data_IF_275252959105
#
_entry.id   IF_275252959105
#
_cell.length_a   1.000
_cell.length_b   1.000
_cell.length_c   1.000
_cell.angle_alpha   90.00
_cell.angle_beta   90.00
_cell.angle_gamma   90.00
#
_symmetry.space_group_name_H-M   'P 1'
#
loop_
_entity.id
_entity.type
_entity.pdbx_description
1 polymer ?
#
# COMPACT_ATOMS: atom_id res chain seq x y z
N UNK A 1 40.06 9.07 -25.06
CA UNK A 1 40.37 8.72 -23.84
C UNK A 1 39.28 9.06 -23.18
N UNK A 2 37.99 8.12 -23.24
CA UNK A 2 36.64 7.98 -22.75
C UNK A 2 36.81 7.97 -21.07
N UNK A 3 36.58 9.19 -20.13
CA UNK A 3 36.59 9.30 -18.93
C UNK A 3 35.30 8.19 -18.51
N UNK A 4 35.53 6.97 -18.16
CA UNK A 4 34.47 6.61 -17.22
C UNK A 4 33.67 7.32 -16.14
N UNK A 5 32.93 7.17 -16.19
CA UNK A 5 31.97 7.30 -14.86
C UNK A 5 31.51 6.37 -13.75
N UNK A 6 32.82 6.31 -12.73
CA UNK A 6 32.22 5.21 -11.61
C UNK A 6 31.30 5.96 -11.28
N UNK A 7 30.37 4.68 -11.08
CA UNK A 7 28.63 5.26 -10.34
C UNK A 7 29.60 4.56 -8.40
N UNK A 8 30.19 5.01 -8.17
CA UNK A 8 30.39 5.18 -6.37
C UNK A 8 29.03 4.85 -5.75
N UNK A 9 29.13 3.76 -5.29
CA UNK A 9 28.17 2.97 -4.15
C UNK A 9 28.43 4.02 -3.33
N UNK A 10 27.31 4.97 -2.91
CA UNK A 10 27.52 6.09 -2.28
C UNK A 10 26.57 5.61 -0.26
N UNK A 11 27.48 6.34 -0.24
CA UNK A 11 27.38 5.57 1.34
C UNK A 11 25.80 5.94 2.07
N UNK A 12 25.26 4.89 3.07
CA UNK A 12 24.09 5.06 3.62
C UNK A 12 24.14 6.66 4.39
N UNK A 13 25.67 6.95 5.09
CA UNK A 13 25.49 8.08 5.51
C UNK A 13 25.58 9.06 5.04
N UNK A 14 25.91 9.03 3.28
CA UNK A 14 25.88 10.43 2.41
C UNK A 14 24.63 10.34 2.08
N UNK A 15 23.87 9.30 1.69
CA UNK A 15 22.21 9.61 1.61
C UNK A 15 21.61 10.10 2.48
N UNK A 16 21.79 9.95 4.06
CA UNK A 16 20.62 10.59 4.90
C UNK A 16 21.77 12.31 4.95
N UNK A 17 22.48 12.58 4.75
CA UNK A 17 23.03 13.72 3.92
C UNK A 17 21.96 14.52 3.83
N UNK A 18 21.97 13.86 1.91
CA UNK A 18 21.64 14.67 1.35
C UNK A 18 19.67 14.76 1.30
N UNK A 19 19.27 14.06 1.88
CA UNK A 19 17.88 13.89 2.12
C UNK A 19 17.32 14.74 3.12
N UNK A 20 18.04 15.47 4.14
CA UNK A 20 18.20 16.37 4.83
C UNK A 20 18.40 17.63 4.61
N UNK A 21 18.69 17.63 3.72
CA UNK A 21 19.05 18.96 3.21
C UNK A 21 18.27 19.30 1.58
N UNK A 22 17.27 18.20 1.07
CA UNK A 22 16.35 18.61 0.32
C UNK A 22 15.17 19.84 1.13
N UNK A 23 15.11 19.19 2.64
CA UNK A 23 13.77 19.62 3.71
C UNK A 23 13.93 21.34 3.76
N UNK A 24 14.77 21.88 2.95
CA UNK A 24 15.10 23.47 3.97
C UNK A 24 14.17 24.60 3.02
N UNK A 25 14.02 24.18 1.23
CA UNK A 25 13.00 25.01 0.58
C UNK A 25 12.31 24.14 0.01
N UNK A 26 10.48 23.89 0.27
CA UNK A 26 9.79 23.42 -0.25
C UNK A 26 9.67 23.88 -1.42
N UNK A 27 9.68 22.74 -2.79
CA UNK A 27 9.68 23.48 -4.12
C UNK A 27 8.02 24.25 -4.34
N UNK A 28 7.52 24.93 -4.81
CA UNK A 28 6.18 25.77 -5.06
C UNK A 28 5.50 24.52 -5.63
N UNK A 29 4.05 24.40 -5.11
CA UNK A 29 3.32 23.62 -6.31
C UNK A 29 2.90 23.83 -7.12
N UNK A 30 2.74 23.36 -8.55
CA UNK A 30 1.97 23.69 -9.68
C UNK A 30 0.48 23.97 -9.51
N UNK A 31 -0.09 25.08 -10.33
CA UNK A 31 -1.85 25.15 -10.15
C UNK A 31 -2.79 24.10 -10.46
N UNK A 32 -1.81 23.12 -11.21
CA UNK A 32 -3.13 22.37 -11.28
C UNK A 32 -3.05 21.41 -10.58
N UNK A 33 -1.82 21.15 -9.40
CA UNK A 33 -1.41 19.90 -8.40
C UNK A 33 -2.62 19.94 -7.26
N UNK A 34 -3.04 21.22 -6.48
CA UNK A 34 -3.96 21.01 -5.48
C UNK A 34 -5.39 20.10 -5.87
N UNK A 35 -5.70 20.86 -7.62
CA UNK A 35 -7.07 20.61 -7.98
C UNK A 35 -7.09 19.12 -8.40
N UNK A 36 -5.63 18.26 -9.12
CA UNK A 36 -5.56 17.17 -9.52
C UNK A 36 -5.91 16.42 -8.16
N UNK A 37 -5.73 16.73 -6.91
CA UNK A 37 -5.38 15.85 -5.88
C UNK A 37 -6.57 16.44 -4.46
N UNK A 38 -7.57 16.83 -4.99
CA UNK A 38 -8.48 18.11 -4.55
C UNK A 38 -8.94 16.48 -3.31
N UNK A 39 -9.32 15.42 -4.19
CA UNK A 39 -10.18 14.39 -3.73
C UNK A 39 -9.15 13.21 -2.58
N UNK A 40 -7.80 13.92 -2.11
CA UNK A 40 -7.17 12.88 -1.37
C UNK A 40 -7.48 13.56 0.02
N UNK A 41 -6.80 12.80 1.10
CA UNK A 41 -7.60 13.12 2.57
C UNK A 41 -5.58 13.65 2.80
N UNK A 42 -5.26 14.31 4.25
CA UNK A 42 -4.02 15.02 4.29
C UNK A 42 -3.12 13.87 4.02
N UNK A 43 -2.91 13.15 5.15
CA UNK A 43 -1.78 11.57 4.81
C UNK A 43 -1.72 11.41 3.20
N UNK A 44 -2.84 11.37 2.47
CA UNK A 44 -2.65 10.81 0.69
C UNK A 44 -1.67 12.04 0.03
N UNK A 45 -2.15 13.21 0.22
CA UNK A 45 -1.88 14.39 -0.41
C UNK A 45 -0.43 14.82 0.37
N UNK A 46 0.02 14.61 1.48
CA UNK A 46 1.52 14.76 1.96
C UNK A 46 2.61 14.01 1.10
N UNK A 47 1.75 12.78 0.50
CA UNK A 47 2.96 11.43 0.09
C UNK A 47 2.82 11.73 -1.28
N UNK A 48 1.78 13.03 -2.18
CA UNK A 48 2.15 13.20 -3.40
C UNK A 48 3.45 14.15 -3.60
N UNK A 49 3.03 15.36 -2.59
CA UNK A 49 3.63 16.43 -2.55
C UNK A 49 5.21 15.88 -2.21
N UNK A 50 5.14 14.69 -1.52
CA UNK A 50 6.96 14.31 -1.57
C UNK A 50 7.41 14.13 -2.80
N UNK A 51 6.53 12.96 -3.45
CA UNK A 51 6.90 12.72 -4.83
C UNK A 51 7.68 14.13 -6.02
N UNK A 52 6.93 14.61 -5.54
CA UNK A 52 6.94 16.04 -6.04
C UNK A 52 8.25 16.75 -5.69
N UNK A 53 8.38 16.62 -4.32
CA UNK A 53 9.55 17.27 -3.85
C UNK A 53 10.74 16.77 -4.36
N UNK A 54 10.72 15.27 -4.11
CA UNK A 54 12.15 14.36 -4.47
C UNK A 54 12.24 14.16 -6.00
N UNK A 55 11.49 14.08 -7.05
CA UNK A 55 11.43 13.54 -8.25
C UNK A 55 11.66 14.89 -9.63
N UNK A 56 13.13 14.92 -9.82
CA UNK A 56 13.27 16.17 -10.49
C UNK A 56 12.72 15.27 -11.57
N UNK A 57 13.12 14.72 -12.57
CA UNK A 57 12.65 14.10 -13.92
C UNK A 57 10.90 14.39 -14.17
N UNK A 58 10.38 13.97 -12.92
CA UNK A 58 9.23 14.06 -12.95
C UNK A 58 8.62 15.20 -13.49
N UNK A 59 9.01 16.60 -12.65
CA UNK A 59 9.16 17.78 -12.74
C UNK A 59 9.05 18.49 -14.24
N UNK A 60 10.61 18.29 -14.88
CA UNK A 60 10.76 18.25 -16.32
C UNK A 60 9.78 17.72 -17.42
N UNK A 61 8.93 16.20 -16.91
CA UNK A 61 8.21 15.98 -17.97
C UNK A 61 6.62 16.42 -17.73
N UNK A 62 6.63 17.46 -16.61
CA UNK A 62 5.25 18.04 -15.96
C UNK A 62 5.50 19.15 -16.53
N UNK A 63 6.61 20.01 -16.77
CA UNK A 63 6.85 20.69 -17.69
C UNK A 63 6.98 21.10 -18.82
N UNK A 64 7.53 19.51 -19.61
CA UNK A 64 7.06 19.49 -21.34
C UNK A 64 5.46 19.16 -21.72
N UNK A 65 4.44 18.63 -20.40
CA UNK A 65 3.17 18.47 -20.77
C UNK A 65 2.62 19.76 -20.96
N UNK A 66 3.47 20.75 -19.55
CA UNK A 66 2.78 22.34 -19.80
C UNK A 66 3.07 22.91 -21.47
N UNK A 67 3.79 22.80 -21.87
CA UNK A 67 4.16 23.27 -23.69
C UNK A 67 2.60 22.71 -24.22
N UNK A 68 2.30 22.09 -23.50
CA UNK A 68 0.99 21.85 -24.65
C UNK A 68 -0.30 22.85 -24.05
N UNK A 69 -0.32 23.69 -23.44
CA UNK A 69 -1.33 23.88 -23.04
C UNK A 69 -1.44 25.55 -23.60
N UNK A 70 -2.25 25.96 -24.02
CA UNK A 70 -2.79 26.99 -25.26
C UNK A 70 -1.85 28.22 -24.10
N UNK A 71 -1.14 29.39 -24.60
CA UNK A 71 -0.71 30.66 -23.98
C UNK A 71 -2.21 31.39 -23.64
N UNK A 72 -1.72 31.55 -21.99
CA UNK A 72 -2.93 33.18 -21.85
C UNK A 72 -3.60 34.20 -22.54
N UNK A 73 -2.33 35.06 -23.60
CA UNK A 73 -2.33 35.53 -24.09
C UNK A 73 -2.02 34.94 -25.78
N UNK A 74 -2.64 34.60 -26.68
CA UNK A 74 -2.34 34.53 -28.32
C UNK A 74 -2.21 35.31 -29.22
N UNK A 75 -0.75 35.58 -29.17
CA UNK A 75 -0.10 36.89 -30.11
C UNK A 75 0.33 35.60 -30.96
N UNK A 76 -0.43 35.59 -32.38
CA UNK A 76 0.26 35.41 -33.98
C UNK A 76 1.48 36.04 -33.75
N UNK A 77 2.29 34.70 -34.19
CA UNK A 77 3.69 34.93 -34.15
C UNK A 77 3.93 33.64 -35.09
N UNK A 78 4.99 33.93 -35.71
CA UNK A 78 4.83 34.39 -37.78
C UNK A 78 5.56 33.32 -38.29
N UNK A 79 4.61 32.60 -39.02
CA UNK A 79 4.86 31.89 -40.07
C UNK A 79 3.73 31.81 -40.86
N UNK A 80 3.49 32.52 -42.16
CA UNK A 80 2.59 32.10 -43.21
C UNK A 80 1.31 32.18 -42.71
N UNK A 81 0.96 33.60 -42.93
CA UNK A 81 -0.74 33.98 -43.61
C UNK A 81 -2.01 32.94 -43.07
N UNK A 82 -2.27 33.01 -41.88
CA UNK A 82 -3.98 32.02 -41.24
C UNK A 82 -4.45 33.26 -40.71
N UNK A 83 -5.44 33.61 -41.23
CA UNK A 83 -6.58 34.12 -40.78
C UNK A 83 -7.38 32.66 -40.13
N UNK A 84 -7.16 32.53 -38.79
CA UNK A 84 -7.68 31.52 -37.64
C UNK A 84 -8.92 32.63 -37.23
N UNK A 85 -9.70 32.25 -37.70
CA UNK A 85 -11.34 32.88 -36.50
C UNK A 85 -11.42 32.06 -35.64
N UNK A 86 -11.52 32.52 -34.16
CA UNK A 86 -11.97 32.22 -33.38
C UNK A 86 -13.57 32.29 -33.27
N UNK A 87 -14.24 31.20 -34.19
CA UNK A 87 -15.93 31.11 -33.25
C UNK A 87 -15.86 30.11 -31.79
N UNK A 88 -16.40 31.58 -30.78
CA UNK A 88 -17.27 30.71 -29.52
C UNK A 88 -18.59 30.52 -30.00
N UNK A 89 -18.95 29.44 -29.32
CA UNK A 89 -20.20 28.92 -29.31
C UNK A 89 -20.58 27.94 -30.89
N UNK A 90 -21.16 26.96 -29.90
CA UNK A 90 -22.27 26.22 -28.85
C UNK A 90 -21.78 24.97 -28.71
N UNK A 91 -22.51 24.42 -27.40
CA UNK A 91 -22.45 23.16 -26.55
C UNK A 91 -21.07 21.84 -26.92
N UNK A 92 -20.25 22.32 -27.67
CA UNK A 92 -19.04 21.13 -27.60
C UNK A 92 -17.95 21.62 -26.50
N UNK A 93 -17.43 20.72 -25.69
CA UNK A 93 -16.50 20.76 -24.45
C UNK A 93 -15.09 20.81 -25.03
N UNK A 94 -14.89 21.02 -25.78
CA UNK A 94 -13.66 21.38 -26.77
C UNK A 94 -13.26 22.48 -27.61
N UNK A 95 -12.35 23.45 -27.73
CA UNK A 95 -12.44 24.43 -27.97
C UNK A 95 -11.31 23.94 -29.33
N UNK A 96 -12.47 23.83 -30.37
CA UNK A 96 -12.43 24.08 -31.59
C UNK A 96 -11.96 24.85 -32.34
N UNK A 97 -11.17 24.98 -33.19
CA UNK A 97 -10.71 26.35 -34.48
C UNK A 97 -11.48 25.63 -35.74
N UNK A 98 -12.10 26.24 -36.34
CA UNK A 98 -11.93 26.13 -37.89
C UNK A 98 -10.58 26.30 -38.55
N UNK A 99 -10.38 25.78 -39.44
CA UNK A 99 -9.68 25.90 -40.68
C UNK A 99 -9.89 26.55 -41.71
N UNK A 100 -9.78 27.65 -42.51
CA UNK A 100 -10.89 28.24 -43.62
C UNK A 100 -9.75 27.36 -44.71
N UNK A 101 -8.75 26.54 -44.48
CA UNK A 101 -7.93 26.65 -45.73
C UNK A 101 -8.52 24.65 -46.43
N UNK A 102 -8.64 23.86 -45.28
CA UNK A 102 -9.34 22.44 -45.27
C UNK A 102 -10.75 22.49 -45.01
N UNK A 103 -11.36 23.59 -44.90
CA UNK A 103 -12.68 23.80 -44.39
C UNK A 103 -13.02 22.81 -43.14
N UNK A 104 -12.17 22.11 -42.29
CA UNK A 104 -12.30 21.31 -41.25
C UNK A 104 -12.20 21.93 -39.84
N UNK A 105 -12.99 21.29 -38.97
CA UNK A 105 -12.66 21.72 -37.65
C UNK A 105 -11.81 21.01 -37.12
N UNK A 106 -10.83 21.79 -36.20
CA UNK A 106 -9.54 21.29 -35.46
C UNK A 106 -9.26 21.32 -34.58
N UNK A 107 -8.96 20.43 -33.40
CA UNK A 107 -8.89 20.15 -31.50
C UNK A 107 -7.44 21.27 -31.98
N UNK A 108 -7.37 22.15 -30.74
CA UNK A 108 -6.20 22.34 -30.34
C UNK A 108 -5.22 21.81 -29.88
N UNK A 109 -5.70 20.78 -29.19
CA UNK A 109 -4.94 19.21 -28.56
C UNK A 109 -4.33 18.00 -29.65
N UNK A 110 -4.87 18.37 -31.22
CA UNK A 110 -4.94 17.30 -31.86
C UNK A 110 -3.35 16.90 -32.08
N UNK A 111 -2.94 15.50 -31.82
CA UNK A 111 -1.91 14.84 -31.96
C UNK A 111 -0.54 14.98 -30.12
N UNK A 112 -1.40 15.66 -29.40
CA UNK A 112 -0.79 15.72 -28.23
C UNK A 112 -1.76 14.95 -27.30
N UNK A 113 -0.73 14.68 -25.86
CA UNK A 113 -1.54 13.95 -24.45
C UNK A 113 -2.92 14.35 -24.46
N UNK A 114 -2.96 15.74 -24.27
CA UNK A 114 -4.89 16.10 -23.94
C UNK A 114 -5.62 16.37 -25.10
N UNK A 115 -5.41 15.48 -26.60
CA UNK A 115 -6.41 15.16 -27.75
C UNK A 115 -7.51 14.27 -27.06
N UNK A 116 -8.75 15.11 -27.20
CA UNK A 116 -9.84 14.87 -26.91
C UNK A 116 -10.34 14.38 -24.90
N UNK A 117 -9.37 15.18 -24.82
CA UNK A 117 -9.76 15.18 -23.09
C UNK A 117 -10.28 16.43 -22.76
N UNK A 118 -11.77 16.42 -21.98
CA UNK A 118 -11.84 17.69 -21.64
C UNK A 118 -11.09 18.18 -20.24
N UNK A 119 -11.35 19.76 -20.31
CA UNK A 119 -10.52 20.59 -19.47
C UNK A 119 -10.42 20.15 -17.80
N UNK A 120 -11.38 19.63 -17.67
CA UNK A 120 -11.71 19.16 -16.21
C UNK A 120 -10.90 17.78 -15.77
N UNK A 121 -10.61 16.82 -16.60
CA UNK A 121 -9.47 15.99 -16.85
C UNK A 121 -8.18 16.30 -17.40
N UNK A 122 -7.81 17.14 -17.57
CA UNK A 122 -6.11 17.62 -17.94
C UNK A 122 -5.66 17.58 -16.34
N UNK A 123 -5.79 17.96 -15.44
CA UNK A 123 -5.33 17.66 -14.23
C UNK A 123 -5.16 16.27 -13.74
N UNK A 124 -6.18 15.19 -14.31
CA UNK A 124 -5.73 14.25 -14.19
C UNK A 124 -4.86 13.30 -14.94
N UNK A 125 -4.33 13.68 -16.09
CA UNK A 125 -3.20 13.62 -16.80
C UNK A 125 -2.06 13.74 -15.61
N UNK A 126 -1.86 14.72 -15.30
CA UNK A 126 -0.94 15.17 -14.63
C UNK A 126 -0.78 14.20 -13.55
N UNK A 127 -2.14 14.05 -12.77
CA UNK A 127 -1.76 12.92 -11.38
C UNK A 127 -1.73 11.68 -12.05
N UNK A 128 -1.98 10.86 -13.17
CA UNK A 128 -1.24 9.86 -13.57
C UNK A 128 0.03 9.81 -13.75
N UNK A 129 0.63 10.90 -14.07
CA UNK A 129 1.67 11.19 -14.18
C UNK A 129 2.57 11.18 -13.09
N UNK A 130 2.47 11.42 -11.73
CA UNK A 130 2.89 11.41 -10.47
C UNK A 130 3.03 10.42 -9.94
N UNK A 131 1.42 9.25 -10.13
CA UNK A 131 1.84 8.49 -9.60
C UNK A 131 2.31 6.84 -9.97
N UNK A 132 3.07 7.38 -11.58
CA UNK A 132 4.26 6.56 -11.80
C UNK A 132 5.75 6.42 -10.97
N UNK A 133 5.67 7.72 -10.31
CA UNK A 133 6.88 7.32 -9.27
C UNK A 133 6.74 7.08 -7.92
N UNK A 134 5.12 6.74 -7.82
CA UNK A 134 4.90 5.91 -5.95
C UNK A 134 4.89 4.59 -6.06
N UNK A 135 5.33 4.29 -4.87
CA UNK A 135 5.42 2.87 -3.96
C UNK A 135 4.15 2.45 -3.68
N UNK A 136 3.34 2.40 -4.78
CA UNK A 136 2.08 2.12 -4.48
C UNK A 136 1.89 0.76 -5.35
N UNK A 137 -0.01 0.08 -5.01
CA UNK A 137 0.06 -0.77 -6.11
C UNK A 137 -0.76 -0.24 -7.00
N UNK A 138 -1.54 -1.30 -8.45
CA UNK A 138 -2.26 -0.14 -9.36
C UNK A 138 -3.66 0.37 -8.59
N UNK A 139 -4.02 -0.08 -7.90
CA UNK A 139 -5.12 -0.22 -7.70
C UNK A 139 -4.80 1.44 -6.59
N UNK A 140 -4.32 1.23 -6.09
CA UNK A 140 -3.88 2.76 -5.08
C UNK A 140 -3.16 3.94 -6.14
N UNK A 141 -3.05 3.31 -6.90
CA UNK A 141 -2.56 4.98 -8.31
C UNK A 141 -3.87 5.34 -8.57
N UNK A 142 -4.69 4.34 -9.09
CA UNK A 142 -5.99 4.39 -9.86
C UNK A 142 -6.97 5.57 -8.91
N UNK A 143 -6.88 5.35 -7.38
CA UNK A 143 -7.36 6.03 -6.37
C UNK A 143 -6.59 7.37 -6.24
N UNK A 144 -5.41 7.14 -5.85
CA UNK A 144 -4.37 8.80 -6.13
C UNK A 144 -5.00 9.55 -6.86
N UNK A 145 -4.58 9.22 -8.57
CA UNK A 145 -4.74 9.85 -9.65
C UNK A 145 -6.27 10.07 -9.91
N UNK A 146 -7.59 9.58 -9.51
CA UNK A 146 -8.75 10.07 -9.53
C UNK A 146 -9.26 9.87 -10.19
N UNK A 147 -8.50 8.49 -10.95
CA UNK A 147 -9.17 7.68 -11.93
C UNK A 147 -10.16 6.88 -11.41
N UNK A 148 -11.65 6.21 -12.55
CA UNK A 148 -12.80 5.07 -11.58
C UNK A 148 -12.16 4.35 -12.11
N UNK A 149 -11.50 3.98 -12.76
CA UNK A 149 -11.28 1.80 -13.08
C UNK A 149 -9.61 1.95 -13.64
N UNK A 150 -9.52 1.06 -13.87
CA UNK A 150 -8.03 0.57 -14.16
C UNK A 150 -8.21 0.56 -16.04
N UNK A 151 -8.64 0.93 -16.79
CA UNK A 151 -9.00 0.89 -18.55
C UNK A 151 -9.17 2.22 -18.69
N UNK A 152 -9.08 3.39 -17.47
CA UNK A 152 -9.46 4.60 -17.70
C UNK A 152 -7.83 5.18 -17.40
N UNK A 153 -7.09 4.75 -16.19
CA UNK A 153 -5.61 4.64 -16.04
C UNK A 153 -4.46 4.38 -17.30
N UNK A 154 -4.65 3.27 -17.36
CA UNK A 154 -4.38 2.86 -18.81
C UNK A 154 -4.27 3.66 -19.79
N UNK A 155 -5.59 4.30 -20.17
CA UNK A 155 -5.38 5.28 -20.99
C UNK A 155 -4.89 6.66 -20.84
N UNK A 156 -4.70 6.86 -19.94
CA UNK A 156 -3.66 8.60 -19.37
C UNK A 156 -2.54 7.59 -19.53
N UNK A 157 -1.96 6.75 -19.04
CA UNK A 157 -0.91 6.00 -19.27
C UNK A 157 -0.09 6.11 -20.88
N UNK A 158 -1.19 5.68 -22.03
CA UNK A 158 -0.96 5.29 -23.03
C UNK A 158 -0.81 6.76 -23.41
N UNK A 159 -1.59 7.45 -23.64
CA UNK A 159 -1.47 8.92 -23.82
C UNK A 159 0.22 9.64 -23.27
N UNK A 160 0.81 9.66 -22.18
CA UNK A 160 1.65 9.88 -21.68
C UNK A 160 3.23 9.12 -22.24
N UNK A 161 3.12 8.16 -23.33
CA UNK A 161 4.31 7.35 -23.48
C UNK A 161 5.05 8.75 -24.46
N UNK A 162 4.88 9.41 -25.44
CA UNK A 162 5.45 10.18 -26.06
C UNK A 162 5.98 10.98 -24.96
N UNK A 163 5.72 11.17 -23.89
CA UNK A 163 6.14 12.29 -22.99
C UNK A 163 7.54 11.46 -22.22
N UNK A 164 7.13 10.51 -21.52
CA UNK A 164 8.21 9.46 -21.02
C UNK A 164 8.87 8.80 -22.13
N UNK A 165 8.92 8.88 -23.38
CA UNK A 165 10.09 8.59 -24.17
C UNK A 165 11.24 9.55 -24.29
N UNK A 166 11.28 10.98 -24.00
CA UNK A 166 11.82 12.07 -23.45
C UNK A 166 13.04 11.67 -22.68
N UNK A 167 12.54 11.06 -21.78
CA UNK A 167 13.88 10.65 -20.27
C UNK A 167 14.97 9.90 -21.42
N UNK A 168 14.79 9.22 -22.34
CA UNK A 168 15.73 8.42 -23.11
C UNK A 168 16.68 7.06 -22.18
N UNK A 169 18.01 7.51 -22.20
CA UNK A 169 18.47 6.62 -21.57
C UNK A 169 19.14 7.21 -19.98
N UNK A 170 18.60 8.63 -19.71
CA UNK A 170 18.84 8.60 -18.20
C UNK A 170 17.91 8.07 -16.78
N UNK A 171 18.59 8.15 -15.79
CA UNK A 171 17.91 7.22 -14.74
C UNK A 171 16.79 8.50 -14.26
N UNK A 172 15.29 7.21 -14.41
CA UNK A 172 13.99 8.28 -13.84
C UNK A 172 13.75 8.96 -12.28
N UNK A 173 15.21 8.52 -11.72
CA UNK A 173 15.32 8.72 -10.58
C UNK A 173 16.33 8.51 -9.80
N UNK A 174 17.00 9.58 -8.44
CA UNK A 174 18.02 9.39 -7.76
C UNK A 174 18.28 8.55 -6.80
N UNK A 175 17.26 8.05 -6.55
CA UNK A 175 16.81 7.33 -5.47
C UNK A 175 16.14 5.78 -6.09
N UNK A 176 16.36 4.85 -6.44
CA UNK A 176 15.86 3.57 -6.83
C UNK A 176 15.56 3.01 -5.52
N UNK A 177 13.73 2.16 -6.60
CA UNK A 177 13.19 1.96 -5.60
C UNK A 177 11.85 0.82 -6.25
N UNK A 178 10.42 0.29 -5.73
CA UNK A 178 9.71 -0.02 -6.77
C UNK A 178 9.13 1.12 -7.18
N UNK A 179 9.22 1.87 -8.54
CA UNK A 179 8.53 2.60 -9.11
C UNK A 179 7.47 1.82 -9.82
N UNK A 180 6.14 2.03 -9.77
CA UNK A 180 5.24 1.51 -10.27
C UNK A 180 5.12 1.84 -12.01
N UNK A 181 5.31 2.79 -12.61
CA UNK A 181 5.91 3.32 -14.09
C UNK A 181 7.26 2.90 -14.52
N UNK A 182 8.21 1.76 -13.97
CA UNK A 182 9.73 1.93 -14.24
C UNK A 182 9.84 0.80 -13.82
N UNK A 183 10.70 -0.26 -14.59
CA UNK A 183 11.63 -1.09 -14.52
C UNK A 183 12.91 -0.76 -13.64
N UNK A 184 13.39 -1.56 -12.58
CA UNK A 184 14.50 -1.34 -12.08
C UNK A 184 15.75 -0.35 -12.97
N UNK A 185 16.58 -0.91 -14.23
CA UNK A 185 17.42 -0.87 -14.80
C UNK A 185 16.76 1.10 -15.63
N UNK A 186 16.00 1.25 -15.88
CA UNK A 186 15.33 2.59 -15.90
C UNK A 186 15.48 3.54 -14.79
N UNK A 187 15.70 3.25 -13.80
CA UNK A 187 16.38 4.05 -12.64
C UNK A 187 17.57 4.18 -12.15
N UNK A 188 18.51 3.42 -13.54
CA UNK A 188 19.58 3.07 -13.21
C UNK A 188 20.76 2.18 -12.57
N UNK A 189 19.60 1.04 -12.38
CA UNK A 189 20.10 -0.24 -11.39
C UNK A 189 20.83 -1.28 -12.35
N UNK A 190 22.09 -2.22 -12.06
CA UNK A 190 22.49 -2.87 -13.35
C UNK A 190 22.66 -4.32 -12.45
N UNK A 191 22.11 -5.07 -12.93
CA UNK A 191 22.77 -6.33 -12.16
C UNK A 191 24.21 -6.49 -11.82
N UNK A 192 24.28 -6.99 -10.19
CA UNK A 192 25.75 -6.94 -9.87
C UNK A 192 26.54 -8.35 -10.36
N UNK A 193 25.98 -9.08 -11.18
CA UNK A 193 26.43 -10.30 -11.54
C UNK A 193 26.75 -10.14 -12.71
N UNK A 194 26.26 -9.55 -13.34
CA UNK A 194 26.58 -9.52 -15.49
C UNK A 194 26.16 -7.83 -16.05
N UNK A 195 25.98 -6.85 -14.99
CA UNK A 195 26.38 -5.67 -15.28
C UNK A 195 24.81 -4.94 -16.07
N UNK A 196 24.19 -6.17 -16.65
CA UNK A 196 22.51 -6.06 -17.62
C UNK A 196 22.15 -5.23 -16.96
N UNK A 197 21.24 -4.17 -17.57
CA UNK A 197 20.07 -3.37 -17.09
C UNK A 197 18.65 -4.10 -17.49
N UNK A 198 18.89 -5.06 -18.20
CA UNK A 198 17.54 -6.21 -18.27
C UNK A 198 17.09 -6.77 -17.22
N UNK A 199 16.55 -5.96 -16.27
CA UNK A 199 15.92 -6.08 -14.61
C UNK A 199 14.21 -5.91 -14.51
N UNK A 200 13.60 -6.96 -13.99
CA UNK A 200 12.64 -6.98 -13.49
C UNK A 200 11.97 -7.00 -12.00
N UNK A 201 11.08 -6.36 -11.86
CA UNK A 201 10.72 -7.03 -9.91
C UNK A 201 10.64 -8.11 -10.24
N UNK A 202 11.15 -8.98 -9.10
CA UNK A 202 10.79 -10.34 -8.92
C UNK A 202 9.72 -10.36 -8.02
N UNK A 203 9.32 -9.26 -7.11
CA UNK A 203 7.51 -9.14 -6.89
C UNK A 203 6.73 -8.51 -7.12
N UNK A 204 5.46 -9.25 -6.98
CA UNK A 204 3.98 -8.11 -7.64
C UNK A 204 3.50 -6.88 -6.64
N UNK A 205 4.30 -6.82 -5.06
CA UNK A 205 4.09 -6.11 -4.49
C UNK A 205 5.23 -4.84 -4.61
N UNK A 206 4.42 -3.94 -3.87
CA UNK A 206 5.78 -2.69 -4.31
C UNK A 206 6.07 -2.57 -2.66
N UNK A 207 7.67 -2.00 -2.64
CA UNK A 207 8.50 -2.35 -1.88
C UNK A 207 9.31 -1.04 -1.77
N UNK A 208 9.71 -0.25 -1.18
CA UNK A 208 10.48 0.36 -0.82
C UNK A 208 12.51 -0.52 -0.99
N UNK A 209 12.55 -1.44 -0.52
CA UNK A 209 13.78 -2.47 -1.14
C UNK A 209 13.20 -3.69 -1.57
N UNK A 210 13.10 -3.54 -2.65
CA UNK A 210 12.13 -4.70 -3.46
C UNK A 210 13.39 -5.83 -4.05
N UNK A 211 12.79 -7.06 -4.22
CA UNK A 211 13.81 -7.87 -5.21
C UNK A 211 13.52 -7.70 -6.33
N UNK A 212 14.74 -7.65 -6.84
CA UNK A 212 14.99 -7.78 -8.61
C UNK A 212 16.05 -9.08 -8.96
N UNK A 213 15.46 -9.34 -10.19
CA UNK A 213 15.10 -10.35 -11.22
C UNK A 213 16.20 -9.88 -12.13
N UNK A 214 17.15 -10.41 -12.65
CA UNK A 214 18.14 -10.15 -13.81
C UNK A 214 17.33 -11.78 -14.73
N UNK A 215 17.09 -10.38 -15.98
CA UNK A 215 16.62 -11.34 -17.27
C UNK A 215 17.52 -12.22 -18.04
N UNK A 216 18.94 -11.33 -17.61
CA UNK A 216 19.86 -11.90 -18.89
C UNK A 216 20.91 -12.98 -18.23
N UNK A 217 20.94 -12.59 -16.64
CA UNK A 217 21.69 -14.22 -16.37
C UNK A 217 21.26 -14.81 -15.23
N UNK A 218 19.84 -14.64 -14.92
CA UNK A 218 18.44 -15.27 -14.16
C UNK A 218 19.20 -15.19 -12.21
N UNK A 219 20.09 -14.47 -11.90
CA UNK A 219 20.47 -13.72 -10.92
C UNK A 219 19.62 -12.89 -10.23
N UNK A 220 19.06 -13.04 -8.90
CA UNK A 220 18.24 -12.39 -7.56
C UNK A 220 19.41 -11.81 -6.66
N UNK A 221 18.33 -10.45 -6.09
CA UNK A 221 19.28 -9.85 -5.80
C UNK A 221 18.52 -8.99 -4.79
N UNK A 222 18.52 -8.62 -3.56
CA UNK A 222 17.75 -7.17 -2.93
C UNK A 222 18.37 -5.85 -3.35
N UNK A 223 17.57 -5.30 -3.75
CA UNK A 223 18.14 -3.67 -4.02
C UNK A 223 19.02 -2.82 -2.99
N UNK A 224 18.71 -2.90 -1.53
CA UNK A 224 19.35 -2.44 -0.22
C UNK A 224 20.17 -3.46 0.44
N UNK A 225 21.14 -4.28 -0.04
CA UNK A 225 21.34 -5.51 1.01
C UNK A 225 21.17 -5.06 2.40
N UNK A 226 22.30 -4.19 2.68
CA UNK A 226 22.44 -3.49 3.90
C UNK A 226 21.38 -3.41 4.44
N UNK A 227 20.12 -3.14 4.00
CA UNK A 227 18.72 -2.54 4.72
C UNK A 227 18.36 -3.96 5.30
N UNK A 228 18.07 -4.19 6.30
CA UNK A 228 16.76 -5.23 7.35
C UNK A 228 15.55 -5.92 6.57
N UNK A 229 15.43 -6.78 6.31
CA UNK A 229 13.76 -6.97 5.85
C UNK A 229 12.93 -6.77 5.86
N UNK A 230 12.10 -6.16 5.06
CA UNK A 230 10.90 -5.06 5.35
C UNK A 230 10.99 -3.66 6.23
N UNK A 231 12.28 -3.00 5.84
CA UNK A 231 12.20 -2.03 6.13
C UNK A 231 12.10 -0.85 4.75
N UNK A 232 11.71 -0.34 4.61
CA UNK A 232 11.41 0.65 3.70
C UNK A 232 12.39 1.50 3.90
N UNK A 233 13.62 2.01 3.02
CA UNK A 233 14.73 3.24 3.22
C UNK A 233 14.05 4.48 3.20
N UNK A 234 12.88 4.74 2.30
CA UNK A 234 12.73 5.77 1.87
C UNK A 234 10.86 6.59 2.80
N UNK A 235 10.75 5.85 3.40
CA UNK A 235 9.55 6.57 4.63
C UNK A 235 10.00 7.18 5.67
N UNK A 236 9.56 8.22 5.26
CA UNK A 236 9.81 9.50 6.16
C UNK A 236 9.23 9.29 8.12
N UNK A 237 8.49 8.65 8.39
CA UNK A 237 8.62 7.93 9.50
C UNK A 237 8.82 6.27 9.01
N UNK A 238 9.80 6.56 9.95
CA UNK A 238 10.19 4.87 9.80
C UNK A 238 8.96 4.32 10.57
N UNK A 239 9.05 2.74 10.20
CA UNK A 239 8.05 2.09 10.46
C UNK A 239 8.29 2.25 12.15
N UNK A 240 7.20 2.71 13.34
CA UNK A 240 7.71 3.38 14.50
C UNK A 240 8.73 2.12 14.94
N UNK A 241 9.92 2.96 15.01
CA UNK A 241 11.13 1.80 15.32
C UNK A 241 10.90 1.62 17.43
N UNK A 242 9.59 2.49 17.97
CA UNK A 242 9.88 2.28 18.93
C UNK A 242 8.40 0.95 19.21
N UNK A 243 8.21 0.28 18.46
CA UNK A 243 7.45 -0.89 18.58
C UNK A 243 7.75 -2.00 17.84
N UNK A 244 8.62 -2.69 18.37
CA UNK A 244 9.10 -3.63 17.82
C UNK A 244 8.37 -4.76 17.83
N UNK A 245 9.07 -5.39 16.61
CA UNK A 245 8.50 -7.01 16.37
C UNK A 245 8.93 -8.11 16.90
N UNK A 246 7.90 -9.26 17.65
CA UNK A 246 8.28 -10.40 18.02
C UNK A 246 9.24 -10.95 17.60
N UNK A 247 10.05 -11.83 18.08
CA UNK A 247 10.71 -12.67 17.67
C UNK A 247 10.18 -14.11 16.80
N UNK A 248 8.64 -14.51 17.41
CA UNK A 248 7.68 -15.14 16.70
C UNK A 248 7.66 -14.94 15.39
N UNK A 249 7.09 -13.58 15.20
CA UNK A 249 6.66 -12.87 14.17
C UNK A 249 7.84 -13.18 13.09
N UNK A 250 9.00 -12.94 13.22
CA UNK A 250 10.12 -12.63 12.97
C UNK A 250 10.48 -14.32 12.04
N UNK A 251 10.18 -15.21 13.05
CA UNK A 251 10.43 -16.10 12.47
C UNK A 251 9.38 -16.89 11.79
N UNK A 252 7.91 -16.91 12.04
CA UNK A 252 7.17 -17.32 11.58
C UNK A 252 7.24 -16.84 9.96
N UNK A 253 7.39 -15.84 9.73
CA UNK A 253 7.31 -14.76 8.36
C UNK A 253 8.84 -14.54 7.33
N UNK A 254 9.87 -15.41 7.88
CA UNK A 254 11.00 -15.96 7.59
C UNK A 254 11.12 -15.91 6.19
N UNK A 255 10.03 -17.01 5.37
CA UNK A 255 9.50 -17.09 3.66
C UNK A 255 9.36 -15.81 3.62
N UNK A 256 8.38 -15.19 3.51
CA UNK A 256 8.20 -14.03 2.70
C UNK A 256 9.04 -13.72 1.84
N UNK A 257 8.31 -12.52 0.64
CA UNK A 257 9.17 -11.84 0.14
C UNK A 257 9.48 -10.47 0.83
N UNK A 258 10.68 -9.65 -0.13
CA UNK A 258 10.39 -8.61 0.90
C UNK A 258 9.44 -7.50 1.02
N UNK A 259 8.94 -7.24 -0.16
CA UNK A 259 7.28 -6.15 0.50
C UNK A 259 6.29 -6.91 0.90
N UNK A 260 5.93 -8.84 0.86
CA UNK A 260 5.16 -9.30 1.74
C UNK A 260 5.38 -8.78 3.12
N UNK A 261 6.99 -8.98 3.74
CA UNK A 261 7.24 -8.75 5.18
C UNK A 261 7.43 -7.01 5.80
N UNK A 262 7.29 -6.20 4.50
CA UNK A 262 7.35 -4.95 5.07
C UNK A 262 5.51 -4.64 5.20
N UNK A 263 4.48 -5.08 4.13
CA UNK A 263 3.06 -5.42 4.63
C UNK A 263 2.77 -5.66 6.05
N UNK A 264 3.44 -7.08 6.40
CA UNK A 264 2.72 -7.38 7.56
C UNK A 264 3.52 -6.68 8.33
N UNK A 265 5.06 -6.56 8.70
CA UNK A 265 5.37 -4.90 9.76
C UNK A 265 4.92 -3.84 9.29
N UNK A 266 4.65 -3.51 8.55
CA UNK A 266 3.13 -1.92 8.49
C UNK A 266 2.37 -2.35 9.29
N UNK A 267 1.61 -3.74 9.08
CA UNK A 267 -0.18 -3.76 9.82
C UNK A 267 0.48 -4.24 11.20
N UNK A 268 1.45 -4.82 11.28
CA UNK A 268 1.79 -5.11 13.19
C UNK A 268 2.16 -3.35 14.23
N UNK A 269 2.97 -2.87 13.03
CA UNK A 269 3.30 -1.56 14.21
C UNK A 269 1.94 -0.38 13.78
N UNK A 270 0.87 -0.73 12.97
CA UNK A 270 0.08 0.44 12.72
C UNK A 270 -1.54 -0.10 14.12
N UNK A 271 -1.56 -1.07 13.93
CA UNK A 271 -2.66 -1.86 14.84
C UNK A 271 -2.25 -2.67 16.37
N UNK A 272 -2.96 -1.35 16.90
CA UNK A 272 -2.85 -1.64 18.59
C UNK A 272 -3.66 -2.97 19.31
N UNK A 273 -4.69 -3.00 18.66
CA UNK A 273 -5.18 -4.19 18.97
C UNK A 273 -5.04 -5.56 18.59
N UNK A 274 -4.48 -5.55 17.62
CA UNK A 274 -3.84 -6.56 17.12
C UNK A 274 -2.71 -7.03 18.02
N UNK A 275 -1.51 -6.55 18.70
CA UNK A 275 -0.98 -6.36 19.56
C UNK A 275 -1.34 -6.77 20.75
N UNK A 276 -2.24 -6.49 21.58
CA UNK A 276 -3.16 -6.81 22.62
C UNK A 276 -3.51 -7.97 22.51
N UNK A 277 -4.34 -8.40 21.47
CA UNK A 277 -4.52 -9.74 21.52
C UNK A 277 -3.24 -11.07 20.81
N UNK A 278 -2.80 -10.42 20.66
CA UNK A 278 -1.31 -11.34 20.19
C UNK A 278 -0.09 -11.39 21.80
N UNK A 279 -0.29 -10.14 22.54
CA UNK A 279 0.07 -10.71 24.05
C UNK A 279 -0.92 -11.61 25.17
N UNK A 280 -2.20 -10.79 25.09
CA UNK A 280 -3.19 -12.20 25.09
C UNK A 280 -3.15 -13.42 24.99
N UNK A 281 -2.65 -13.72 23.43
CA UNK A 281 -2.45 -15.43 22.78
C UNK A 281 -0.88 -15.66 23.66
N UNK A 282 0.42 -14.37 23.94
CA UNK A 282 1.27 -15.16 24.37
C UNK A 282 0.89 -15.89 26.25
N UNK A 283 0.22 -15.16 26.62
CA UNK A 283 -0.41 -15.34 28.45
C UNK A 283 -1.17 -16.85 28.21
N UNK A 284 -1.31 -17.03 27.26
CA UNK A 284 -2.33 -18.28 27.29
C UNK A 284 -1.19 -19.57 26.68
N UNK A 285 -0.39 -18.94 26.13
CA UNK A 285 0.47 -19.86 25.32
C UNK A 285 1.72 -20.89 26.30
N UNK A 286 1.09 -22.18 26.49
CA UNK A 286 1.77 -22.78 27.49
C UNK A 286 3.22 -22.92 27.28
N UNK A 287 4.10 -22.64 26.10
CA UNK A 287 5.09 -22.72 25.28
C UNK A 287 6.29 -21.26 26.26
N UNK A 288 5.40 -20.01 26.63
CA UNK A 288 5.81 -19.16 27.17
C UNK A 288 5.66 -18.95 28.86
N UNK A 289 5.38 -20.45 29.67
CA UNK A 289 4.73 -19.90 30.88
C UNK A 289 3.72 -20.48 31.35
N UNK A 290 2.73 -20.62 30.62
CA UNK A 290 1.16 -19.95 30.65
C UNK A 290 0.52 -20.83 31.79
N UNK A 291 1.15 -21.46 32.86
CA UNK A 291 -0.05 -22.38 33.48
C UNK A 291 0.14 -21.51 35.51
N UNK A 292 -1.18 -21.12 35.59
CA UNK A 292 -0.89 -19.88 36.67
C UNK A 292 -2.28 -20.80 37.99
N UNK A 293 -2.93 -21.45 37.64
CA UNK A 293 -4.16 -21.83 37.82
C UNK A 293 -5.09 -22.84 37.43
N UNK A 294 -5.96 -23.71 38.34
CA UNK A 294 -6.40 -24.90 37.64
C UNK A 294 -7.77 -24.66 37.03
N UNK A 295 -7.88 -24.52 35.66
CA UNK A 295 -9.48 -24.26 34.75
C UNK A 295 -10.48 -24.48 35.07
N UNK A 296 -10.57 -25.58 35.88
CA UNK A 296 -11.80 -25.79 36.49
C UNK A 296 -12.29 -25.04 38.09
N UNK A 297 -11.23 -24.89 39.02
CA UNK A 297 -11.49 -24.10 40.66
C UNK A 297 -10.89 -23.35 41.07
N UNK A 298 -9.95 -22.66 39.94
CA UNK A 298 -8.97 -21.60 39.92
C UNK A 298 -7.74 -20.96 41.12
N UNK A 299 -7.95 -22.81 41.68
CA UNK A 299 -6.51 -22.81 42.24
C UNK A 299 -5.14 -22.67 42.24
N UNK A 300 -4.20 -21.84 42.54
CA UNK A 300 -2.93 -21.60 42.29
C UNK A 300 -1.75 -22.48 42.94
N UNK A 301 -2.46 -23.71 43.71
CA UNK A 301 -1.53 -24.74 44.29
C UNK A 301 -1.28 -25.55 43.48
N UNK A 302 -1.05 -26.09 42.36
CA UNK A 302 -0.48 -26.48 41.68
C UNK A 302 0.86 -28.00 41.87
N UNK A 303 0.80 -29.04 41.42
CA UNK A 303 1.64 -30.03 41.81
C UNK A 303 1.99 -30.47 40.28
N UNK A 304 3.51 -30.46 39.68
CA UNK A 304 3.84 -30.42 38.52
C UNK A 304 4.58 -32.39 38.55
N UNK A 305 4.01 -32.96 37.47
CA UNK A 305 4.47 -34.17 37.50
C UNK A 305 4.81 -34.55 35.71
N UNK A 306 6.01 -35.35 35.73
CA UNK A 306 6.91 -35.54 34.66
C UNK A 306 6.29 -37.70 34.49
N UNK A 307 5.07 -37.31 33.40
CA UNK A 307 5.00 -38.93 32.99
C UNK A 307 6.25 -39.34 32.12
N UNK A 308 7.20 -40.37 32.47
CA UNK A 308 8.13 -40.55 31.57
C UNK A 308 8.08 -40.52 29.67
N UNK A 309 7.14 -40.22 29.65
CA UNK A 309 6.70 -40.28 27.67
C UNK A 309 5.85 -39.21 27.33
N UNK A 310 5.63 -38.09 28.20
CA UNK A 310 4.25 -37.11 27.30
C UNK A 310 4.51 -35.79 28.71
N UNK A 311 4.08 -34.42 27.92
CA UNK A 311 4.60 -33.05 27.97
C UNK A 311 3.98 -32.94 29.79
N UNK A 312 4.42 -31.71 30.19
CA UNK A 312 4.18 -31.54 31.63
C UNK A 312 2.83 -31.52 32.05
N UNK A 313 2.27 -32.46 32.80
CA UNK A 313 0.74 -32.48 33.67
C UNK A 313 1.08 -31.76 34.95
N UNK A 314 0.27 -30.98 35.29
CA UNK A 314 -0.55 -30.54 36.48
C UNK A 314 -1.47 -30.97 37.13
N UNK A 315 -1.26 -31.46 38.60
CA UNK A 315 -2.46 -31.78 39.34
C UNK A 315 -2.87 -30.83 40.57
N UNK A 316 -3.70 -30.28 40.49
CA UNK A 316 -5.10 -29.73 41.21
C UNK A 316 -5.45 -30.18 42.82
N UNK A 317 -4.39 -29.89 43.56
CA UNK A 317 -5.14 -31.17 44.74
C UNK A 317 -6.69 -30.78 45.28
N UNK A 318 -6.94 -28.98 44.83
CA UNK A 318 -8.24 -28.70 45.57
C UNK A 318 -9.89 -29.24 44.99
N UNK A 319 -9.60 -29.39 43.79
CA UNK A 319 -10.44 -30.39 43.00
C UNK A 319 -10.11 -31.58 42.03
N UNK A 320 -8.70 -32.03 42.70
CA UNK A 320 -8.74 -33.57 42.52
C UNK A 320 -8.65 -34.09 40.65
N UNK A 321 -8.38 -32.69 40.17
CA UNK A 321 -8.05 -33.38 38.61
C UNK A 321 -6.77 -32.83 37.88
N UNK A 322 -6.27 -33.45 36.97
CA UNK A 322 -5.02 -33.64 36.54
C UNK A 322 -5.36 -33.07 35.16
N UNK A 323 -4.23 -32.25 34.83
CA UNK A 323 -4.80 -31.10 32.99
C UNK A 323 -3.30 -30.59 32.31
N UNK A 324 -3.13 -31.04 30.96
CA UNK A 324 -2.02 -30.39 30.37
C UNK A 324 -2.30 -28.84 30.65
N UNK A 325 -0.89 -28.13 30.27
CA UNK A 325 -0.36 -26.99 30.54
C UNK A 325 -1.57 -26.27 29.59
N UNK A 326 -2.03 -26.29 28.38
CA UNK A 326 -2.76 -25.80 27.69
C UNK A 326 -4.31 -25.56 28.16
N UNK A 327 -4.86 -26.99 29.10
CA UNK A 327 -6.53 -26.80 29.51
C UNK A 327 -7.02 -25.66 29.88
N UNK A 328 -7.84 -25.21 29.41
CA UNK A 328 -8.63 -24.20 29.87
C UNK A 328 -8.04 -22.96 28.60
N UNK A 329 -7.31 -23.03 28.14
CA UNK A 329 -6.74 -22.01 27.15
C UNK A 329 -7.00 -22.58 25.55
N UNK A 330 -7.16 -21.31 24.75
CA UNK A 330 -6.78 -21.42 23.18
C UNK A 330 -6.02 -22.13 22.84
N UNK A 331 -5.08 -23.09 23.37
CA UNK A 331 -4.31 -23.88 22.98
C UNK A 331 -4.88 -25.36 23.24
N UNK A 332 -5.86 -25.66 23.72
CA UNK A 332 -6.18 -27.16 24.35
C UNK A 332 -6.66 -28.06 23.27
N UNK A 333 -5.87 -29.13 23.36
CA UNK A 333 -5.67 -30.39 22.12
C UNK A 333 -5.13 -29.82 21.02
N UNK A 334 -4.57 -29.03 21.27
CA UNK A 334 -3.32 -28.63 19.55
C UNK A 334 -2.42 -29.49 20.00
N UNK A 335 -1.48 -30.25 18.64
CA UNK A 335 -0.34 -30.27 18.99
C UNK A 335 0.49 -29.21 18.77
N UNK A 336 1.55 -29.30 19.74
CA UNK A 336 2.40 -27.59 19.73
C UNK A 336 3.14 -27.31 18.39
N UNK A 337 3.76 -28.34 17.65
CA UNK A 337 4.14 -27.76 16.07
C UNK A 337 2.68 -27.00 15.19
N UNK A 338 1.49 -26.78 15.89
CA UNK A 338 0.58 -26.05 15.29
C UNK A 338 0.20 -24.53 16.08
N UNK A 339 0.81 -24.82 17.01
CA UNK A 339 0.76 -23.47 17.38
C UNK A 339 0.65 -21.64 16.84
N UNK A 340 2.03 -22.03 16.37
CA UNK A 340 2.12 -20.61 15.29
C UNK A 340 1.30 -20.48 14.55
N UNK A 341 0.07 -21.22 14.14
CA UNK A 341 -1.03 -21.06 13.13
C UNK A 341 -2.05 -19.91 13.51
N UNK A 342 -2.52 -20.16 14.96
CA UNK A 342 -2.80 -19.27 15.30
C UNK A 342 -2.20 -17.61 15.49
N UNK A 343 -1.00 -17.67 15.79
CA UNK A 343 -0.63 -16.26 15.32
C UNK A 343 -0.67 -15.94 13.61
N UNK A 344 -0.42 -16.65 13.41
CA UNK A 344 -0.30 -16.46 11.93
C UNK A 344 -1.85 -16.55 10.86
N UNK A 345 -2.61 -16.83 11.51
CA UNK A 345 -4.39 -16.42 11.24
C UNK A 345 -4.69 -15.09 12.04
N UNK A 346 -4.46 -14.69 13.46
CA UNK A 346 -4.94 -13.17 13.76
C UNK A 346 -3.95 -12.44 13.34
N UNK A 347 -2.44 -12.30 12.56
CA UNK A 347 -1.94 -11.83 12.07
C UNK A 347 -2.93 -11.55 10.76
N UNK A 348 -3.19 -12.57 9.88
CA UNK A 348 -3.81 -12.34 8.59
C UNK A 348 -5.50 -11.78 8.56
N UNK A 349 -5.62 -11.64 9.83
CA UNK A 349 -7.40 -10.89 9.97
C UNK A 349 -7.09 -9.75 9.49
N UNK A 350 -6.03 -8.95 9.77
CA UNK A 350 -5.69 -7.35 9.61
C UNK A 350 -4.93 -7.15 8.23
N UNK A 351 -4.71 -8.45 7.15
CA UNK A 351 -4.25 -7.83 6.05
C UNK A 351 -5.19 -7.24 5.24
N UNK A 352 -4.88 -6.88 4.12
CA UNK A 352 -5.67 -6.46 2.61
C UNK A 352 -5.76 -7.32 1.47
N UNK A 353 -5.12 -8.75 2.09
CA UNK A 353 -5.08 -9.40 0.93
C UNK A 353 -6.07 -10.67 0.62
N UNK A 354 -6.07 -10.80 -0.37
CA UNK A 354 -7.14 -12.19 -0.64
C UNK A 354 -7.07 -13.13 0.01
N UNK A 355 -8.01 -14.10 0.10
CA UNK A 355 -7.96 -15.40 1.06
C UNK A 355 -6.77 -15.99 0.10
N UNK A 356 -6.83 -16.40 -0.82
CA UNK A 356 -5.95 -17.46 -1.40
C UNK A 356 -4.56 -16.64 -0.93
N UNK A 357 -3.94 -15.51 -1.45
CA UNK A 357 -2.72 -14.65 -0.79
C UNK A 357 -2.39 -15.12 0.37
N UNK A 358 -3.72 -14.51 1.55
CA UNK A 358 -3.74 -14.96 3.06
C UNK A 358 -2.95 -16.40 3.35
N UNK A 359 -3.65 -17.16 2.75
CA UNK A 359 -3.53 -19.00 2.83
C UNK A 359 -2.15 -19.00 2.61
N UNK A 360 -1.71 -18.74 1.70
CA UNK A 360 -0.27 -19.26 0.84
C UNK A 360 1.16 -18.40 2.50
N UNK A 361 0.63 -17.10 2.55
CA UNK A 361 1.65 -16.38 3.38
C UNK A 361 1.70 -16.97 4.54
N UNK A 362 0.37 -17.22 5.39
CA UNK A 362 -0.01 -17.33 6.45
C UNK A 362 0.51 -19.39 6.61
N UNK A 363 1.14 -19.68 5.47
CA UNK A 363 1.53 -21.12 5.58
C UNK A 363 0.01 -22.12 6.33
N UNK A 364 -1.19 -21.39 5.70
CA UNK A 364 -2.03 -22.68 5.67
C UNK A 364 -2.77 -23.22 4.20
N UNK A 365 -2.91 -24.25 4.35
CA UNK A 365 -3.54 -24.81 3.02
C UNK A 365 -4.96 -25.07 2.89
N UNK A 366 -5.66 -24.71 3.55
CA UNK A 366 -7.16 -24.59 2.76
C UNK A 366 -7.65 -23.44 3.86
N UNK A 367 -8.79 -23.25 3.37
CA UNK A 367 -9.87 -22.41 3.81
C UNK A 367 -10.31 -23.18 4.96
N UNK A 368 -10.76 -24.43 5.32
CA UNK A 368 -11.24 -24.89 6.57
C UNK A 368 -10.29 -24.71 7.00
N UNK A 369 -8.86 -24.73 7.40
CA UNK A 369 -7.75 -24.59 8.26
C UNK A 369 -7.56 -22.98 8.75
N UNK A 370 -7.93 -22.07 8.01
CA UNK A 370 -7.85 -20.63 7.81
C UNK A 370 -9.41 -20.65 9.27
N UNK A 371 -10.87 -21.21 9.15
CA UNK A 371 -11.77 -20.61 9.32
C UNK A 371 -11.07 -21.50 10.64
N UNK A 372 -11.18 -22.80 11.01
CA UNK A 372 -10.93 -23.82 12.46
C UNK A 372 -9.80 -23.03 13.19
N UNK A 373 -9.07 -22.16 13.14
CA UNK A 373 -8.38 -21.32 14.13
C UNK A 373 -8.99 -19.69 14.42
N UNK A 374 -9.35 -19.36 13.08
CA UNK A 374 -10.34 -18.09 13.53
C UNK A 374 -11.58 -18.16 14.16
N UNK A 375 -12.02 -19.09 14.41
CA UNK A 375 -13.05 -19.43 15.67
C UNK A 375 -12.29 -20.04 16.75
N UNK A 376 -11.47 -20.74 16.71
CA UNK A 376 -10.93 -20.55 17.75
C UNK A 376 -10.16 -19.40 18.68
N UNK A 377 -9.95 -18.47 17.97
CA UNK A 377 -8.97 -17.59 18.31
C UNK A 377 -10.25 -16.03 19.12
N UNK A 378 -12.13 -17.08 18.17
CA UNK A 378 -13.16 -16.33 18.84
C UNK A 378 -12.98 -15.34 20.00
N UNK A 379 -13.09 -16.48 21.46
CA UNK A 379 -12.91 -15.57 22.84
C UNK A 379 -12.03 -14.34 23.04
N UNK A 380 -10.60 -14.41 22.78
CA UNK A 380 -10.17 -13.47 22.50
C UNK A 380 -10.93 -12.11 21.84
N UNK A 381 -11.50 -12.18 20.83
CA UNK A 381 -12.41 -11.55 20.17
C UNK A 381 -13.26 -10.79 21.27
N UNK A 382 -14.06 -11.78 21.54
CA UNK A 382 -14.77 -11.37 22.62
C UNK A 382 -15.05 -10.76 23.93
N UNK A 383 -13.90 -11.13 24.13
CA UNK A 383 -13.29 -10.25 25.37
C UNK A 383 -12.99 -8.68 25.15
N UNK A 384 -12.92 -8.35 23.55
CA UNK A 384 -13.10 -7.07 23.48
C UNK A 384 -13.94 -5.97 23.08
N UNK A 385 -15.19 -6.81 23.59
CA UNK A 385 -16.82 -6.10 23.39
C UNK A 385 -17.05 -5.34 22.32
N UNK A 386 -16.99 -3.98 22.26
CA UNK A 386 -17.55 -2.92 21.72
C UNK A 386 -16.40 -2.23 20.97
N UNK A 387 -14.83 -2.45 21.30
CA UNK A 387 -14.08 -1.96 21.35
C UNK A 387 -13.31 -2.21 19.62
N UNK A 388 -13.31 -0.93 19.02
CA UNK A 388 -12.98 -0.86 17.28
C UNK A 388 -11.46 -1.64 17.31
N UNK A 389 -11.88 -2.39 16.05
CA UNK A 389 -10.78 -3.55 15.95
C UNK A 389 -9.66 -2.40 15.36
N UNK A 390 -9.92 -1.47 14.24
CA UNK A 390 -8.33 -0.58 13.89
C UNK A 390 -8.95 1.32 14.23
N UNK A 391 -7.72 1.54 14.64
CA UNK A 391 -7.61 2.90 14.26
C UNK A 391 -8.24 3.42 12.59
N UNK A 392 -7.76 2.69 11.81
CA UNK A 392 -8.18 3.09 10.34
C UNK A 392 -8.31 2.27 9.37
N UNK A 393 -9.78 2.26 9.30
CA UNK A 393 -10.94 1.89 8.56
C UNK A 393 -10.36 1.48 7.16
N UNK A 394 -10.63 0.44 6.99
CA UNK A 394 -10.31 -0.31 5.83
C UNK A 394 -11.18 -1.67 5.21
N UNK A 395 -10.50 -2.23 3.83
CA UNK A 395 -10.84 -3.52 3.87
C UNK A 395 -10.15 -4.70 4.37
N UNK A 396 -10.31 -4.72 5.58
CA UNK A 396 -9.81 -5.81 6.15
C UNK A 396 -10.42 -7.63 6.25
N UNK A 397 -9.26 -8.86 6.10
CA UNK A 397 -9.88 -9.88 5.67
C UNK A 397 -10.90 -10.09 7.05
N UNK A 398 -10.57 -10.26 7.98
CA UNK A 398 -11.20 -10.40 9.08
C UNK A 398 -12.50 -9.63 9.35
N UNK A 399 -12.45 -8.47 8.94
CA UNK A 399 -13.67 -7.55 9.91
C UNK A 399 -14.49 -6.60 9.02
N UNK A 400 -15.94 -7.04 8.90
CA UNK A 400 -16.75 -6.20 8.33
C UNK A 400 -16.94 -4.34 8.86
N UNK A 401 -16.99 -3.31 7.83
CA UNK A 401 -16.46 -2.08 8.09
C UNK A 401 -17.32 -1.51 9.63
N UNK A 402 -18.60 -1.96 10.27
CA UNK A 402 -19.02 -2.02 11.08
C UNK A 402 -18.10 -2.30 12.59
N UNK A 403 -17.59 -3.27 12.64
CA UNK A 403 -16.21 -3.89 13.37
C UNK A 403 -14.86 -2.61 13.69
N UNK A 404 -15.37 -2.28 12.53
CA UNK A 404 -14.47 -0.77 12.68
C UNK A 404 -14.37 0.68 12.64
N UNK A 405 -15.66 0.76 12.99
CA UNK A 405 -16.25 1.90 13.44
C UNK A 405 -16.81 2.70 12.45
N UNK A 406 -17.39 1.88 11.30
CA UNK A 406 -17.96 2.39 10.07
C UNK A 406 -19.55 2.43 10.13
N UNK A 407 -20.24 3.83 9.87
CA UNK A 407 -21.49 3.80 10.19
C UNK A 407 -22.06 3.80 8.66
N UNK A 408 -23.16 3.44 7.96
CA UNK A 408 -23.85 4.07 6.99
C UNK A 408 -24.21 5.99 7.05
N UNK A 409 -23.83 6.55 5.75
CA UNK A 409 -23.83 7.51 5.69
C UNK A 409 -25.01 8.08 5.80
N UNK A 410 -25.98 7.63 5.70
CA UNK A 410 -27.43 7.86 5.39
C UNK A 410 -28.51 7.51 6.60
N UNK A 411 -28.59 6.22 7.56
CA UNK A 411 -29.24 5.96 8.20
C UNK A 411 -28.74 5.41 9.89
N UNK A 412 -26.84 5.30 9.70
CA UNK A 412 -26.08 5.17 10.94
C UNK A 412 -26.11 3.56 11.39
N UNK A 413 -26.39 2.42 10.71
CA UNK A 413 -26.59 1.80 10.79
C UNK A 413 -25.06 0.84 10.75
N UNK A 414 -24.25 0.26 11.73
CA UNK A 414 -23.21 -0.68 11.36
C UNK A 414 -23.17 -1.92 10.76
N UNK A 415 -24.51 -2.24 10.11
CA UNK A 415 -24.51 -3.47 9.37
C UNK A 415 -24.16 -3.32 8.00
N UNK A 416 -22.75 -3.23 7.63
CA UNK A 416 -22.05 -2.90 6.53
C UNK A 416 -21.56 -4.25 6.18
N UNK A 417 -21.51 -4.13 4.70
CA UNK A 417 -20.26 -5.11 3.60
C UNK A 417 -20.49 -4.59 2.48
N UNK A 418 -19.17 -5.16 2.08
CA UNK A 418 -18.40 -4.64 1.02
C UNK A 418 -18.81 -5.53 -0.02
N UNK A 419 -18.81 -4.14 -1.15
CA UNK A 419 -19.25 -4.79 -2.58
C UNK A 419 -18.51 -5.01 -3.33
N UNK A 420 -18.70 -6.71 -4.04
CA UNK A 420 -17.81 -7.24 -4.99
C UNK A 420 -16.53 -7.09 -4.84
N UNK A 421 -15.47 -7.55 -6.08
CA UNK A 421 -14.40 -8.00 -5.64
C UNK A 421 -13.83 -6.34 -5.28
N UNK A 422 -12.75 -6.73 -4.38
CA UNK A 422 -11.60 -5.15 -3.39
C UNK A 422 -10.85 -5.32 -4.38
N UNK A 423 -10.99 -4.54 -5.57
CA UNK A 423 -9.97 -3.89 -5.52
C UNK A 423 -8.85 -2.17 -5.39
N UNK A 424 -9.72 -1.65 -4.69
CA UNK A 424 -8.83 -0.83 -3.50
C UNK A 424 -9.32 -0.99 -1.98
N UNK A 425 -8.36 -1.83 -1.42
CA UNK A 425 -8.23 -2.19 -0.16
C UNK A 425 -8.50 -1.16 0.85
N UNK A 426 -7.74 -0.05 0.64
CA UNK A 426 -8.22 1.41 1.84
C UNK A 426 -9.16 2.27 1.60
N UNK A 427 -9.94 2.27 0.31
CA UNK A 427 -11.18 2.84 -0.29
C UNK A 427 -12.03 1.74 -0.64
N UNK A 428 -12.68 0.94 -0.01
CA UNK A 428 -13.64 -0.53 -0.58
C UNK A 428 -14.89 0.57 -0.65
N UNK A 429 -15.80 0.26 -2.05
CA UNK A 429 -16.99 0.56 -1.97
C UNK A 429 -18.33 -0.39 -0.66
N UNK A 430 -18.81 0.02 -0.24
CA UNK A 430 -19.92 -0.27 0.72
C UNK A 430 -21.18 -0.12 0.46
N UNK A 431 -21.62 -1.05 0.72
CA UNK A 431 -23.25 -1.57 0.92
C UNK A 431 -23.67 -1.50 2.65
N UNK A 432 -24.63 -0.52 2.58
CA UNK A 432 -25.46 -0.27 3.78
C UNK A 432 -26.62 -1.49 3.57
N UNK A 433 -26.37 -2.78 4.89
CA UNK A 433 -27.35 -3.85 4.27
C UNK A 433 -29.29 -3.61 4.78
N UNK A 434 -29.03 -2.12 5.88
CA UNK A 434 -30.42 -2.43 6.33
C UNK A 434 -31.00 -0.91 5.53
N UNK A 435 -30.24 -0.10 5.11
CA UNK A 435 -31.21 0.73 3.76
C UNK A 435 -30.91 0.85 2.25
N UNK A 436 -29.98 0.03 2.31
CA UNK A 436 -29.50 -0.64 0.60
C UNK A 436 -28.84 0.67 -0.11
N UNK A 437 -28.38 1.43 0.90
CA UNK A 437 -27.35 2.68 -0.07
C UNK A 437 -26.35 2.05 0.34
N UNK A 438 -25.10 2.66 -0.96
CA UNK A 438 -23.95 2.33 -1.60
C UNK A 438 -22.69 3.63 -1.08
N UNK A 439 -21.83 3.49 -1.17
CA UNK A 439 -20.82 4.74 -0.28
C UNK A 439 -19.59 4.15 -0.79
N UNK A 440 -18.56 4.67 -1.06
CA UNK A 440 -16.82 4.56 -0.65
C UNK A 440 -16.38 5.46 0.81
N UNK A 441 -16.02 4.44 1.37
CA UNK A 441 -15.10 4.56 2.82
C UNK A 441 -14.53 6.03 3.38
N UNK A 442 -13.93 6.52 1.74
CA UNK A 442 -13.30 8.27 2.19
C UNK A 442 -14.17 8.98 1.95
N UNK A 443 -15.35 8.64 1.23
CA UNK A 443 -17.15 9.62 1.67
C UNK A 443 -17.08 9.64 2.88
N UNK A 444 -17.34 8.28 3.55
CA UNK A 444 -17.56 8.20 5.17
C UNK A 444 -16.52 9.32 6.05
N UNK A 445 -15.15 9.18 5.55
CA UNK A 445 -13.98 9.52 6.04
C UNK A 445 -14.59 10.75 6.32
N UNK A 446 -14.36 11.67 4.90
CA UNK A 446 -15.18 13.21 4.88
C UNK A 446 -16.20 13.54 5.85
N UNK A 447 -17.53 12.69 6.13
CA UNK A 447 -18.08 13.46 7.12
C UNK A 447 -18.22 12.98 8.67
N UNK A 448 -17.11 11.78 8.41
CA UNK A 448 -16.65 11.06 10.06
C UNK A 448 -15.72 11.82 10.85
N UNK A 449 -14.55 12.28 10.27
CA UNK A 449 -13.72 12.60 10.70
C UNK A 449 -12.47 13.39 10.18
N UNK A 450 -13.19 14.84 10.17
CA UNK A 450 -12.78 15.76 9.63
C UNK A 450 -11.66 16.61 10.01
N UNK A 451 -11.38 15.92 10.64
CA UNK A 451 -9.86 16.58 11.49
C UNK A 451 -8.83 14.95 11.21
N UNK A 452 -8.14 15.01 10.32
CA UNK A 452 -6.67 15.34 10.56
C UNK A 452 -5.95 16.08 9.56
N UNK A 453 -4.62 17.17 10.18
CA UNK A 453 -3.89 17.95 9.26
C UNK A 453 -3.45 17.23 8.20
#
# INVERSE_FOLDING_TARGET
MRKSIFVNSMSYKEFIFIMNNIVTNALQLPAWYPQAFSHLGAEEYAIVCQIWQREPVLRELAAELDKYHPPKEMRCTPSGNHEVRFMRLMESTHPDHYCRFCQSHHSYYSGTPFHQLDHSQHARLYAVLVTLWGCWHIEEAIWISGCYYRKSWRGYCQRLKSVLMLIGKRPVTLYPRYLLGFMPGQQGVDCPACRSSRLSYAEEMPAGNPMIHCEACQHQFVLYPEIPKGIDPFAEKRPDDRVPVPDWFQRLFAHTTQAQYQHLRSVWQREPVLRVLADRLDEQNPLLGGVYECPWCGNRRLTTYVREHHHDEYYCRACDKTFSASAGSIFYRLQEKYYYRLYSVLVMLWTQWRPTKALAIGKLRKLEVFNYYRKRLQPLFDELGDQLITPYPRYMLGFKPGKQGVCCIHCQSLNLDIVGVVTTPNNPKISCLDCGSKFRLHVWRWQFLPDTP
#
